data_IF_827579377434
#
_entry.id   IF_827579377434
#
_cell.length_a   1.000
_cell.length_b   1.000
_cell.length_c   1.000
_cell.angle_alpha   90.00
_cell.angle_beta   90.00
_cell.angle_gamma   90.00
#
_symmetry.space_group_name_H-M   'P 1'
#
loop_
_entity.id
_entity.type
_entity.pdbx_description
1 polymer ?
#
# COMPACT_ATOMS: atom_id res chain seq x y z
N UNK A 1 -1.06 4.96 17.15
CA UNK A 1 -1.09 5.44 15.73
C UNK A 1 0.54 4.42 14.70
N UNK A 2 -0.12 3.02 14.67
CA UNK A 2 1.17 1.90 14.04
C UNK A 2 1.39 2.74 12.93
N UNK A 3 2.72 2.73 12.16
CA UNK A 3 2.93 3.13 10.83
C UNK A 3 1.84 2.18 9.61
N UNK A 4 1.43 1.22 10.11
CA UNK A 4 0.80 0.07 9.26
C UNK A 4 -0.85 1.03 9.26
N UNK A 5 -1.05 1.34 10.04
CA UNK A 5 -2.43 2.18 10.18
C UNK A 5 -2.58 3.63 9.01
N UNK A 6 -1.17 3.89 9.32
CA UNK A 6 -0.99 5.19 8.18
C UNK A 6 -0.53 4.78 6.67
N UNK A 7 -0.72 3.21 6.28
CA UNK A 7 -0.29 2.54 5.11
C UNK A 7 -1.55 2.13 5.05
N UNK A 8 -2.53 1.57 5.48
CA UNK A 8 -3.41 1.60 5.38
C UNK A 8 -4.61 2.35 4.66
N UNK A 9 -4.27 3.50 5.44
CA UNK A 9 -5.31 4.92 5.33
C UNK A 9 -4.92 5.12 3.37
N UNK A 10 -3.57 5.43 3.25
CA UNK A 10 -3.38 5.57 1.91
C UNK A 10 -3.21 4.31 0.74
N UNK A 11 -3.60 3.05 1.65
CA UNK A 11 -4.34 2.53 0.43
C UNK A 11 -5.66 2.56 0.45
N UNK A 12 -6.61 2.89 1.40
CA UNK A 12 -7.87 3.66 1.31
C UNK A 12 -8.29 4.71 0.38
N UNK A 13 -7.33 5.42 0.57
CA UNK A 13 -7.51 6.85 -0.53
C UNK A 13 -6.93 5.96 -1.63
N UNK A 14 -5.99 5.78 -2.08
CA UNK A 14 -5.98 5.07 -3.43
C UNK A 14 -7.20 4.26 -4.11
N UNK A 15 -8.01 3.33 -3.36
CA UNK A 15 -8.67 2.64 -3.94
C UNK A 15 -10.01 3.86 -3.61
N UNK A 16 -10.25 4.98 -3.25
CA UNK A 16 -11.04 5.94 -3.31
C UNK A 16 -10.92 6.38 -4.68
N UNK A 17 -9.76 7.01 -4.76
CA UNK A 17 -9.44 7.29 -6.27
C UNK A 17 -9.73 6.58 -7.84
N UNK A 18 -9.54 5.04 -7.37
CA UNK A 18 -9.92 4.24 -8.59
C UNK A 18 -11.71 4.09 -8.25
N UNK A 19 -12.29 4.59 -7.23
CA UNK A 19 -13.88 4.36 -7.32
C UNK A 19 -14.19 3.30 -6.93
N UNK A 20 -13.05 2.75 -5.56
CA UNK A 20 -13.46 1.42 -4.91
C UNK A 20 -14.17 1.87 -3.72
N UNK A 21 -15.10 2.59 -3.36
CA UNK A 21 -15.49 3.22 -1.94
C UNK A 21 -16.47 1.95 -0.97
N UNK A 22 -16.73 1.31 -1.67
CA UNK A 22 -17.81 0.24 -0.95
C UNK A 22 -17.81 -0.85 -0.49
N UNK A 23 -16.24 -1.49 -0.04
CA UNK A 23 -15.73 -2.26 0.54
C UNK A 23 -15.10 -2.08 1.50
N UNK A 24 -15.72 -2.98 2.61
CA UNK A 24 -14.76 -3.58 4.06
C UNK A 24 -13.72 -4.52 3.41
N UNK A 25 -12.41 -4.24 2.80
CA UNK A 25 -11.33 -5.19 2.56
C UNK A 25 -10.49 -5.58 3.91
N UNK A 26 -10.57 -6.61 3.98
CA UNK A 26 -9.18 -7.20 5.04
C UNK A 26 -7.96 -7.56 4.53
N UNK A 27 -7.57 -6.29 3.75
CA UNK A 27 -6.25 -6.74 3.53
C UNK A 27 -4.98 -6.72 4.55
N UNK A 28 -3.75 -7.45 4.21
CA UNK A 28 -2.62 -7.51 5.58
C UNK A 28 -2.06 -6.85 4.99
N UNK A 29 -1.05 -6.07 6.17
CA UNK A 29 0.40 -5.12 5.52
C UNK A 29 1.18 -6.29 6.90
N UNK A 30 2.27 -6.77 6.25
CA UNK A 30 3.14 -7.44 6.75
C UNK A 30 4.77 -6.91 6.29
N UNK A 31 5.98 -7.01 7.30
CA UNK A 31 7.08 -7.18 6.65
C UNK A 31 7.49 -8.36 5.55
N UNK A 32 7.68 -7.80 4.16
CA UNK A 32 8.02 -8.77 3.53
C UNK A 32 9.71 -9.45 4.03
N UNK A 33 10.21 -11.12 3.36
CA UNK A 33 10.67 -11.90 3.64
C UNK A 33 12.49 -11.62 3.14
N UNK A 34 12.70 -9.75 2.50
CA UNK A 34 13.64 -9.79 1.74
C UNK A 34 13.47 -8.09 1.47
N UNK A 35 14.82 -7.68 2.09
CA UNK A 35 14.65 -5.99 2.24
C UNK A 35 14.80 -5.46 0.86
N UNK A 36 14.81 -6.42 -0.18
CA UNK A 36 14.59 -5.55 -1.79
C UNK A 36 13.15 -5.70 -1.74
N UNK A 37 12.20 -5.77 -1.13
CA UNK A 37 10.81 -5.69 -1.33
C UNK A 37 10.13 -4.74 -0.50
N UNK A 38 11.04 -4.15 -0.15
CA UNK A 38 10.70 -2.84 0.65
C UNK A 38 10.46 -3.23 2.65
N UNK A 39 9.69 -2.02 2.97
CA UNK A 39 9.65 -2.41 4.69
C UNK A 39 8.40 -3.10 4.82
N UNK A 40 7.56 -2.63 4.00
CA UNK A 40 6.21 -3.51 4.05
C UNK A 40 5.68 -4.23 2.74
N UNK A 41 4.78 -5.19 2.88
CA UNK A 41 3.91 -5.43 1.30
C UNK A 41 2.38 -5.84 1.83
N UNK A 42 1.77 -5.45 1.20
CA UNK A 42 0.04 -6.14 0.87
C UNK A 42 -0.66 -6.90 0.28
N UNK A 43 -1.20 -8.01 0.18
CA UNK A 43 -2.22 -8.41 -0.46
C UNK A 43 -3.39 -7.76 -1.24
N UNK A 44 -3.39 -6.75 -0.75
CA UNK A 44 -4.86 -5.95 -1.30
C UNK A 44 -5.23 -5.96 -2.55
N UNK A 45 -4.51 -6.02 -3.59
CA UNK A 45 -4.91 -6.74 -4.97
C UNK A 45 -5.39 -7.98 -5.42
N UNK A 46 -5.09 -8.91 -4.46
CA UNK A 46 -5.77 -10.51 -4.80
C UNK A 46 -7.23 -10.38 -4.13
N UNK A 47 -7.30 -9.10 -3.35
CA UNK A 47 -8.80 -9.42 -2.67
C UNK A 47 -9.32 -8.45 -3.76
N UNK A 48 -9.04 -7.88 -4.53
CA UNK A 48 -9.80 -7.10 -5.98
C UNK A 48 -10.32 -7.67 -6.84
N UNK A 49 -9.49 -8.90 -7.03
CA UNK A 49 -10.25 -9.30 -8.17
C UNK A 49 -11.22 -9.66 -9.02
N UNK A 50 -11.88 -9.98 -7.60
CA UNK A 50 -13.55 -10.48 -8.05
C UNK A 50 -14.55 -8.84 -8.33
N UNK A 51 -13.87 -7.90 -8.01
CA UNK A 51 -14.83 -7.03 -8.14
C UNK A 51 -14.12 -5.87 -9.36
N UNK A 52 -12.87 -6.16 -9.74
CA UNK A 52 -11.97 -5.37 -10.89
C UNK A 52 -12.07 -6.24 -11.95
N UNK A 53 -12.77 -7.48 -11.78
CA UNK A 53 -12.22 -8.36 -13.18
C UNK A 53 -11.01 -8.33 -13.83
N UNK A 54 -9.93 -7.78 -13.33
CA UNK A 54 -8.49 -8.00 -13.17
C UNK A 54 -7.47 -9.07 -12.71
N UNK A 55 -6.39 -9.16 -12.91
CA UNK A 55 -5.16 -10.06 -12.85
C UNK A 55 -4.67 -9.14 -11.48
N UNK A 56 -4.50 -9.84 -10.30
CA UNK A 56 -3.83 -9.45 -9.47
C UNK A 56 -2.62 -8.69 -9.69
N UNK A 57 -1.53 -8.57 -10.74
CA UNK A 57 -0.42 -8.08 -11.20
C UNK A 57 -1.05 -6.85 -11.99
N UNK A 58 -2.11 -6.72 -12.92
CA UNK A 58 -2.87 -5.40 -13.22
C UNK A 58 -3.43 -4.41 -11.98
N UNK A 59 -4.47 -5.25 -11.07
CA UNK A 59 -4.64 -4.21 -10.16
C UNK A 59 -3.83 -3.52 -8.98
N UNK A 60 -2.70 -4.30 -8.87
CA UNK A 60 -1.38 -3.86 -8.05
C UNK A 60 -0.37 -2.93 -9.03
N UNK A 61 -0.20 -3.02 -10.24
CA UNK A 61 0.09 -2.00 -10.82
C UNK A 61 -0.65 -0.24 -11.35
N UNK A 62 -2.20 -0.72 -11.34
CA UNK A 62 -3.42 0.15 -10.78
C UNK A 62 -2.83 0.56 -9.30
N UNK A 63 -2.61 -0.16 -8.55
CA UNK A 63 -2.67 0.65 -7.27
C UNK A 63 -1.21 1.61 -7.22
N UNK A 64 -0.41 0.74 -7.43
CA UNK A 64 0.96 1.27 -7.03
C UNK A 64 0.77 3.03 -8.13
N UNK A 65 0.52 2.81 -9.14
CA UNK A 65 0.27 3.96 -9.94
C UNK A 65 0.00 5.12 -9.07
N UNK A 66 -1.53 4.88 -8.77
CA UNK A 66 -1.94 5.93 -7.95
C UNK A 66 -1.17 6.44 -5.82
N UNK A 67 -0.66 5.35 -5.74
CA UNK A 67 0.13 5.40 -4.18
C UNK A 67 1.02 5.72 -4.40
N UNK A 68 2.30 5.81 -5.91
CA UNK A 68 3.20 6.49 -5.67
C UNK A 68 3.27 7.66 -6.59
N UNK A 69 1.97 8.74 -5.74
CA UNK A 69 1.93 9.93 -6.28
C UNK A 69 2.41 10.41 -4.52
N UNK A 70 1.66 9.63 -3.96
CA UNK A 70 1.77 9.93 -2.36
C UNK A 70 2.73 10.14 -2.59
N UNK A 71 3.69 11.12 -1.12
CA UNK A 71 4.95 11.88 -0.95
C UNK A 71 4.92 10.42 0.72
N UNK A 72 3.98 9.87 1.09
CA UNK A 72 4.36 8.97 1.93
C UNK A 72 5.25 7.85 1.65
N UNK A 73 5.07 7.22 0.25
CA UNK A 73 6.26 6.57 -0.24
C UNK A 73 7.38 7.08 -1.01
N UNK A 74 8.42 6.32 -0.83
CA UNK A 74 9.84 6.91 -1.21
C UNK A 74 9.13 5.98 -2.92
N UNK A 75 9.01 5.17 -2.75
CA UNK A 75 9.08 3.90 -3.59
C UNK A 75 7.50 2.95 -3.60
N UNK A 76 6.98 2.51 -4.72
CA UNK A 76 5.41 1.78 -4.22
C UNK A 76 6.38 0.58 -5.56
N UNK A 77 6.13 -0.65 -5.75
CA UNK A 77 6.29 -1.69 -6.20
C UNK A 77 5.30 -2.80 -6.64
N UNK A 78 5.37 -3.62 -7.42
CA UNK A 78 4.82 -4.57 -7.43
C UNK A 78 4.99 -6.02 -7.72
N UNK A 79 5.46 -7.18 -7.13
CA UNK A 79 6.11 -8.23 -7.02
C UNK A 79 4.62 -9.45 -7.40
N UNK A 80 4.52 -10.37 -8.35
CA UNK A 80 3.81 -11.25 -8.25
C UNK A 80 2.12 -10.43 -7.65
N UNK A 81 1.64 -9.67 -8.22
CA UNK A 81 0.41 -9.05 -7.54
C UNK A 81 0.52 -8.76 -5.79
N UNK A 82 1.51 -8.95 -5.18
CA UNK A 82 1.55 -8.24 -3.84
C UNK A 82 2.03 -6.38 -4.10
N UNK A 83 1.58 -5.30 -3.80
CA UNK A 83 2.12 -4.16 -3.25
C UNK A 83 3.27 -4.11 -2.10
N UNK A 84 4.27 -3.43 -2.69
CA UNK A 84 5.65 -4.02 -1.59
C UNK A 84 5.62 -1.84 -1.51
N UNK A 85 6.25 -1.23 -0.24
CA UNK A 85 6.27 -0.21 0.28
C UNK A 85 7.56 0.02 0.71
N UNK A 86 8.30 1.11 0.28
CA UNK A 86 9.30 1.65 0.31
C UNK A 86 8.92 3.25 0.94
N UNK A 87 8.55 2.86 2.57
CA UNK A 87 8.50 4.63 2.91
C UNK A 87 9.47 5.38 3.51
N UNK A 88 8.54 6.93 3.10
CA UNK A 88 9.60 7.80 2.87
C UNK A 88 10.32 8.11 4.07
N UNK A 89 11.57 8.28 4.46
CA UNK A 89 12.44 8.83 5.39
C UNK A 89 12.12 9.75 6.58
N UNK A 90 11.19 10.84 5.71
CA UNK A 90 10.44 12.09 6.09
C UNK A 90 9.30 11.60 7.24
N UNK A 91 8.66 10.32 6.72
CA UNK A 91 7.64 9.85 7.58
C UNK A 91 8.10 9.01 8.72
N UNK A 92 9.00 8.57 8.82
CA UNK A 92 9.53 7.99 10.07
C UNK A 92 10.12 9.23 11.04
N UNK A 93 10.73 10.01 10.59
CA UNK A 93 10.91 10.73 11.42
C UNK A 93 10.30 11.82 12.04
N UNK A 94 8.95 12.28 11.05
CA UNK A 94 7.77 12.82 11.76
C UNK A 94 7.39 11.75 12.70
N UNK A 95 7.39 10.54 12.81
CA UNK A 95 6.47 9.78 13.28
C UNK A 95 7.11 9.76 14.51
N UNK A 96 8.51 9.69 14.86
CA UNK A 96 9.64 9.64 15.81
C UNK A 96 9.50 11.00 16.86
N UNK A 97 8.94 12.32 16.08
CA UNK A 97 9.08 13.45 16.48
C UNK A 97 7.72 13.93 17.34
N UNK A 98 6.74 12.91 17.12
CA UNK A 98 5.92 13.06 17.88
C UNK A 98 5.42 12.26 19.13
N UNK A 99 6.66 11.18 19.27
CA UNK A 99 6.44 10.82 20.69
C UNK A 99 8.12 11.34 21.86
N UNK A 100 8.25 11.90 21.21
CA UNK A 100 8.85 13.19 22.14
C UNK A 100 8.00 14.27 22.51
#
# INVERSE_FOLDING_TARGET
MEIIDLIKNQINIALSNIGVTDIELNFTIETPPKDDLGDFSSNVAFLLTKRLRKSPQEIAQILRDELDKSSFFEKVDNVNGFLNFFVSPQIYQRICSKIL
#
